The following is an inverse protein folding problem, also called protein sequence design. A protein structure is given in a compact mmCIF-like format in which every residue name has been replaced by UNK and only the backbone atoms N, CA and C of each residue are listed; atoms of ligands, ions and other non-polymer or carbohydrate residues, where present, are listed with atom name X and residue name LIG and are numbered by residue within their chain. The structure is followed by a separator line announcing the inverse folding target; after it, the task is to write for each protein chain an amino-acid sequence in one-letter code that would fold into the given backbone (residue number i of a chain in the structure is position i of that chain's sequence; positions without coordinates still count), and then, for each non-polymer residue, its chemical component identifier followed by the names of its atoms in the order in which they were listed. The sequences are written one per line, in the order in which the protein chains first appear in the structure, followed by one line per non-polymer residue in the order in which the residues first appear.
data_IF_336356852059
#
_entry.id   IF_336356852059
#
_cell.length_a   1.000
_cell.length_b   1.000
_cell.length_c   1.000
_cell.angle_alpha   90.00
_cell.angle_beta   90.00
_cell.angle_gamma   90.00
#
_symmetry.space_group_name_H-M   'P 1'
#
loop_
_entity.id
_entity.type
_entity.pdbx_description
1 polymer ?
#
# COMPACT_ATOMS: atom_id res chain seq x y z
N UNK A 1 -21.13 1.62 4.44
CA UNK A 1 -20.73 0.38 3.62
C UNK A 1 -19.68 0.13 4.01
N UNK A 2 -18.82 -0.76 4.37
CA UNK A 2 -17.48 -1.56 4.28
C UNK A 2 -17.22 -1.99 3.42
N UNK A 3 -16.40 -1.51 2.58
CA UNK A 3 -16.00 -1.48 1.08
C UNK A 3 -14.89 -2.78 1.70
N UNK A 4 -14.67 -3.87 1.32
CA UNK A 4 -13.42 -4.41 1.60
C UNK A 4 -12.26 -3.94 1.07
N UNK A 5 -11.82 -3.57 2.18
CA UNK A 5 -11.02 -2.09 1.90
C UNK A 5 -9.27 -3.10 2.51
N UNK A 6 -8.33 -3.51 1.60
CA UNK A 6 -6.95 -4.27 1.73
C UNK A 6 -6.42 -2.86 2.79
N UNK A 7 -6.55 -3.21 4.21
CA UNK A 7 -6.57 -2.44 4.98
C UNK A 7 -4.49 -2.07 5.25
N UNK A 8 -4.18 -1.03 5.61
CA UNK A 8 -2.94 -0.69 5.84
C UNK A 8 -2.53 -1.48 6.74
N UNK A 9 -1.31 -2.45 6.69
CA UNK A 9 -1.31 -2.82 8.27
C UNK A 9 -1.01 -1.92 9.23
N UNK A 10 -0.43 -2.57 10.67
CA UNK A 10 -0.32 -2.02 11.18
C UNK A 10 -1.09 -1.17 12.20
N UNK A 11 -0.91 -0.13 13.35
CA UNK A 11 -2.17 0.50 14.40
C UNK A 11 -2.69 1.65 13.59
N UNK A 12 -3.58 1.88 14.35
CA UNK A 12 -3.97 3.85 14.83
C UNK A 12 -3.97 4.00 16.06
N UNK A 13 -2.78 5.33 15.88
CA UNK A 13 -2.61 6.64 16.64
C UNK A 13 -3.00 7.91 16.57
N UNK A 14 -3.94 8.33 17.28
CA UNK A 14 -4.87 9.29 17.00
C UNK A 14 -4.89 9.94 15.82
N UNK A 15 -5.71 8.99 14.54
CA UNK A 15 -6.10 9.03 13.29
C UNK A 15 -4.52 8.95 12.56
N UNK A 16 -3.44 8.89 12.94
CA UNK A 16 -2.52 7.70 11.83
C UNK A 16 -2.24 6.76 12.16
N UNK A 17 -2.32 6.19 11.01
CA UNK A 17 -1.54 4.72 10.50
C UNK A 17 -0.65 4.87 10.99
N UNK A 18 0.14 3.98 11.70
CA UNK A 18 1.84 3.66 12.01
C UNK A 18 2.19 1.99 11.79
N UNK A 19 3.04 1.71 11.16
CA UNK A 19 3.38 0.51 10.84
C UNK A 19 4.89 0.35 10.31
N UNK A 20 5.59 -1.00 10.50
CA UNK A 20 7.19 -1.43 9.88
C UNK A 20 6.93 -1.52 8.81
N UNK A 21 8.01 -1.12 7.95
CA UNK A 21 8.14 -2.28 6.33
C UNK A 21 9.50 -1.67 6.18
N UNK A 22 10.28 -2.72 5.71
CA UNK A 22 11.49 -2.75 5.38
C UNK A 22 12.76 -2.02 6.45
N UNK A 23 12.65 -2.48 7.38
CA UNK A 23 13.65 -1.64 8.68
C UNK A 23 12.98 -0.52 8.87
N UNK A 24 12.51 0.35 8.33
CA UNK A 24 11.89 1.71 8.92
C UNK A 24 10.36 1.94 9.41
N UNK A 25 10.16 2.80 10.14
CA UNK A 25 8.89 2.66 10.68
C UNK A 25 7.94 3.78 9.62
N UNK A 26 6.88 3.56 9.24
CA UNK A 26 6.19 4.56 8.16
C UNK A 26 4.73 5.29 8.99
N UNK A 27 4.66 6.09 8.34
CA UNK A 27 2.90 7.01 9.03
C UNK A 27 2.12 7.54 8.32
N UNK A 28 1.07 7.27 8.13
CA UNK A 28 -0.01 7.79 7.27
C UNK A 28 -1.27 8.21 7.93
N UNK A 29 -1.23 9.73 8.08
CA UNK A 29 -2.80 9.79 8.11
C UNK A 29 -4.20 9.76 7.73
N UNK A 30 -5.02 8.42 8.59
CA UNK A 30 -6.31 8.35 7.76
C UNK A 30 -7.05 9.23 7.35
N UNK A 31 -7.12 10.39 7.30
CA UNK A 31 -7.43 11.08 6.54
C UNK A 31 -7.12 12.68 6.35
N UNK A 32 -7.79 13.71 5.34
CA UNK A 32 -6.91 14.89 5.16
C UNK A 32 -7.32 15.34 6.86
N UNK A 33 -6.40 16.28 6.86
CA UNK A 33 -6.31 17.77 7.94
C UNK A 33 -5.86 18.54 7.89
N UNK A 34 -6.94 19.61 8.35
CA UNK A 34 -6.75 21.20 8.18
C UNK A 34 -5.28 21.60 7.86
N UNK A 35 -5.14 22.47 7.25
CA UNK A 35 -3.70 23.47 7.09
C UNK A 35 -4.24 24.37 8.00
N UNK A 36 -2.98 24.59 9.01
CA UNK A 36 -3.45 25.16 9.99
C UNK A 36 -2.78 26.66 9.36
N UNK A 37 -3.05 27.99 9.73
CA UNK A 37 -2.01 29.17 9.84
C UNK A 37 -1.55 29.54 10.96
N UNK A 38 -0.86 30.30 11.25
CA UNK A 38 0.60 31.02 11.99
C UNK A 38 0.38 30.57 13.51
N UNK A 39 -1.68 31.09 13.57
CA UNK A 39 -2.48 31.19 15.04
C UNK A 39 -3.22 29.70 15.31
N UNK A 40 -2.39 28.55 14.50
CA UNK A 40 -3.13 26.98 14.67
C UNK A 40 -4.28 27.09 14.56
N UNK A 41 -5.09 28.13 13.52
CA UNK A 41 -6.39 27.86 13.12
C UNK A 41 -6.79 27.61 11.53
N UNK A 42 -7.56 25.91 11.41
CA UNK A 42 -7.31 25.37 10.05
C UNK A 42 -7.81 26.58 9.04
N UNK A 43 -7.05 26.86 7.85
CA UNK A 43 -6.97 27.90 6.87
C UNK A 43 -8.59 27.45 6.03
N UNK A 44 -9.89 27.86 6.39
CA UNK A 44 -10.83 27.59 5.88
C UNK A 44 -11.50 29.15 5.69
N UNK A 45 -11.88 28.74 4.65
CA UNK A 45 -12.36 30.99 4.84
C UNK A 45 -13.86 30.87 3.68
N UNK A 46 -15.36 31.64 3.84
CA UNK A 46 -16.05 31.62 2.76
C UNK A 46 -16.48 32.76 2.77
N UNK A 47 -16.47 33.85 1.81
CA UNK A 47 -16.77 35.22 1.40
C UNK A 47 -18.31 35.13 0.72
N UNK A 48 -19.23 35.74 0.98
CA UNK A 48 -20.42 36.03 0.52
C UNK A 48 -20.37 36.95 -0.25
N UNK A 49 -20.57 37.26 -1.46
CA UNK A 49 -20.89 38.60 -2.63
C UNK A 49 -21.47 38.32 -3.68
N UNK A 50 -22.59 39.24 -3.30
CA UNK A 50 -23.32 39.57 -5.20
C UNK A 50 -23.78 38.51 -5.39
N UNK A 51 -24.66 37.85 -4.31
CA UNK A 51 -25.40 35.97 -4.28
C UNK A 51 -24.36 34.86 -4.95
N UNK A 52 -22.92 34.80 -4.41
CA UNK A 52 -22.06 33.75 -4.80
C UNK A 52 -21.26 33.78 -3.55
N UNK A 53 -20.68 32.86 -3.19
CA UNK A 53 -19.96 32.14 -1.94
C UNK A 53 -18.73 31.87 -2.57
N UNK A 54 -17.49 32.57 -2.22
CA UNK A 54 -15.84 31.99 -2.43
C UNK A 54 -15.54 31.38 -1.42
N UNK A 55 -15.69 29.99 -2.02
CA UNK A 55 -14.58 29.09 -0.71
C UNK A 55 -13.15 28.56 -0.73
N UNK A 56 -12.34 29.28 0.36
CA UNK A 56 -11.23 28.42 0.45
C UNK A 56 -10.92 27.47 1.12
N UNK A 57 -10.23 26.22 0.96
CA UNK A 57 -9.91 25.44 2.19
C UNK A 57 -8.50 25.12 1.91
N UNK A 58 -7.85 24.88 2.44
CA UNK A 58 -6.37 24.21 2.63
C UNK A 58 -6.59 22.72 3.46
N UNK A 59 -6.09 21.86 3.23
CA UNK A 59 -5.78 20.39 3.65
C UNK A 59 -4.46 19.89 3.61
N UNK A 60 -4.15 19.07 4.48
CA UNK A 60 -2.86 18.08 4.01
C UNK A 60 -2.71 16.92 4.97
N UNK A 61 -1.79 16.05 4.43
CA UNK A 61 -2.14 14.60 5.12
C UNK A 61 -0.64 14.62 6.46
N UNK A 62 -0.17 15.58 7.04
CA UNK A 62 0.51 15.88 7.41
C UNK A 62 0.20 15.66 9.35
N UNK A 63 0.46 14.85 10.32
CA UNK A 63 -0.16 14.85 11.74
C UNK A 63 -0.18 16.09 12.26
N UNK A 64 -0.63 16.20 13.09
CA UNK A 64 -0.09 17.99 14.28
C UNK A 64 1.08 17.83 14.81
N UNK A 65 1.90 18.35 15.35
CA UNK A 65 3.03 18.40 16.51
C UNK A 65 2.68 17.15 17.92
N UNK A 66 1.78 17.42 18.40
CA UNK A 66 1.19 16.46 19.21
C UNK A 66 0.64 15.36 18.80
N UNK A 67 0.48 15.13 17.85
CA UNK A 67 0.32 13.44 17.26
C UNK A 67 1.67 12.94 17.13
N UNK A 68 2.36 13.87 16.30
CA UNK A 68 3.68 12.96 15.65
C UNK A 68 4.49 13.09 17.22
N UNK A 69 4.45 13.63 18.10
CA UNK A 69 5.44 13.32 19.66
C UNK A 69 5.04 11.88 20.28
N UNK A 70 3.58 11.38 19.78
CA UNK A 70 3.00 10.27 20.57
C UNK A 70 3.10 9.17 19.48
N UNK A 71 3.27 9.47 18.25
CA UNK A 71 4.03 8.47 17.08
C UNK A 71 5.45 7.59 17.30
N UNK A 72 5.84 9.14 17.52
CA UNK A 72 7.54 9.06 18.25
C UNK A 72 7.70 8.24 19.63
N UNK A 73 7.08 8.74 20.12
CA UNK A 73 6.78 7.99 21.54
C UNK A 73 6.90 6.58 21.48
N UNK A 74 5.85 6.05 20.26
CA UNK A 74 5.63 4.37 20.48
C UNK A 74 6.62 3.85 19.52
N UNK A 75 7.18 4.75 18.59
CA UNK A 75 7.81 3.58 17.86
C UNK A 75 9.24 3.60 18.72
N UNK A 76 9.75 4.57 19.80
CA UNK A 76 10.62 3.95 20.79
C UNK A 76 10.59 3.00 21.56
N UNK A 77 8.77 3.13 21.73
CA UNK A 77 8.86 1.66 23.04
C UNK A 77 9.30 0.45 21.78
N UNK A 78 8.32 0.70 20.82
CA UNK A 78 8.46 -0.60 19.76
C UNK A 78 10.12 -1.12 19.21
N UNK A 79 11.01 -0.49 18.91
CA UNK A 79 11.69 -0.59 18.32
C UNK A 79 13.27 -0.19 19.06
N UNK A 80 12.91 0.94 20.03
CA UNK A 80 13.66 1.42 20.98
C UNK A 80 14.17 3.12 20.17
N UNK A 81 15.40 4.09 21.42
CA UNK A 81 14.86 5.22 21.00
C UNK A 81 16.08 6.05 19.71
N UNK A 82 16.65 4.83 18.67
CA UNK A 82 17.28 4.88 17.87
C UNK A 82 16.19 4.65 16.63
N UNK A 83 14.93 4.20 16.36
CA UNK A 83 14.06 4.34 15.15
C UNK A 83 13.65 5.49 14.87
N UNK A 84 14.18 5.37 13.31
CA UNK A 84 13.33 6.53 12.87
C UNK A 84 11.84 6.41 12.01
N UNK A 85 11.12 7.47 12.07
CA UNK A 85 9.97 7.44 12.06
C UNK A 85 9.74 8.25 10.52
N UNK A 86 9.12 7.71 9.36
CA UNK A 86 9.10 8.77 7.95
C UNK A 86 7.70 8.77 7.78
N UNK A 87 7.62 9.47 6.93
CA UNK A 87 6.18 9.91 6.30
C UNK A 87 6.08 8.51 5.13
N UNK A 88 4.68 8.06 5.07
CA UNK A 88 4.58 7.07 3.43
C UNK A 88 4.67 7.35 2.39
N UNK A 89 5.70 7.21 1.43
CA UNK A 89 5.77 7.56 0.49
C UNK A 89 4.77 7.06 -0.61
N UNK A 90 3.87 8.13 -0.66
CA UNK A 90 2.83 8.41 -1.60
C UNK A 90 2.60 9.23 -3.00
N UNK A 91 2.21 8.55 -4.14
CA UNK A 91 1.31 9.94 -4.94
C UNK A 91 0.13 10.04 -4.72
N UNK A 92 -0.06 11.36 -5.13
CA UNK A 92 -1.04 11.85 -5.27
C UNK A 92 -1.78 11.45 -6.69
N UNK A 93 -3.08 10.84 -6.84
CA UNK A 93 -3.75 10.72 -7.58
C UNK A 93 -4.74 11.69 -8.12
N UNK A 94 -5.44 11.98 -6.57
CA UNK A 94 -6.84 13.12 -7.33
C UNK A 94 -6.78 13.82 -5.49
N UNK A 95 -6.90 15.05 -5.72
CA UNK A 95 -7.32 15.73 -4.40
C UNK A 95 -8.96 16.43 -4.70
N UNK A 96 -9.88 16.48 -4.24
CA UNK A 96 -11.44 17.75 -3.89
C UNK A 96 -11.69 17.52 -3.22
N UNK A 97 -11.97 18.88 -3.26
CA UNK A 97 -13.41 19.04 -2.57
C UNK A 97 -15.07 19.29 -3.11
N UNK A 98 -15.56 18.42 -2.08
CA UNK A 98 -16.90 18.07 -2.54
C UNK A 98 -17.95 18.19 -1.53
N UNK A 99 -19.03 18.45 -2.28
CA UNK A 99 -20.48 18.78 -1.38
C UNK A 99 -20.98 17.54 -1.51
N UNK A 100 -22.37 17.92 -0.92
CA UNK A 100 -23.24 16.58 -0.87
C UNK A 100 -24.42 17.39 -1.48
N UNK A 101 -24.70 16.34 -2.31
CA UNK A 101 -26.36 17.04 -3.45
C UNK A 101 -27.08 15.44 -2.80
N UNK A 102 -28.88 14.95 -4.03
CA UNK A 102 -29.57 14.30 -3.78
C UNK A 102 -28.55 12.68 -3.80
N UNK A 103 -28.05 12.09 -5.01
CA UNK A 103 -26.67 11.22 -5.34
C UNK A 103 -25.71 10.92 -4.61
N UNK A 104 -25.49 11.82 -3.57
CA UNK A 104 -23.80 11.16 -2.79
C UNK A 104 -23.09 12.69 -2.72
N UNK A 105 -22.21 12.91 -3.33
CA UNK A 105 -21.05 13.62 -3.32
C UNK A 105 -20.82 14.48 -4.60
N UNK A 106 -20.83 15.54 -4.72
CA UNK A 106 -20.26 16.10 -6.29
C UNK A 106 -19.33 17.08 -5.97
N UNK A 107 -18.14 17.25 -7.25
CA UNK A 107 -16.80 17.58 -7.12
C UNK A 107 -17.13 18.71 -7.21
N UNK A 108 -17.31 19.94 -6.45
CA UNK A 108 -17.03 21.38 -6.50
C UNK A 108 -15.65 22.13 -6.59
N UNK A 109 -14.34 21.48 -6.58
CA UNK A 109 -13.21 22.15 -6.57
C UNK A 109 -12.01 20.70 -6.82
N UNK A 110 -10.83 21.09 -7.50
CA UNK A 110 -9.92 20.15 -7.63
C UNK A 110 -8.43 20.92 -7.09
N UNK A 111 -7.56 20.10 -6.32
CA UNK A 111 -6.08 20.64 -6.53
C UNK A 111 -5.35 19.84 -6.78
N UNK A 112 -4.09 20.27 -7.24
CA UNK A 112 -2.97 19.66 -7.48
C UNK A 112 -2.46 19.47 -6.11
N UNK A 113 -2.37 18.35 -5.16
CA UNK A 113 -0.85 18.42 -4.06
C UNK A 113 -0.54 17.80 -4.54
N UNK A 114 0.96 18.38 -3.53
CA UNK A 114 2.20 17.61 -3.57
C UNK A 114 2.27 16.57 -3.48
N UNK A 115 3.12 15.73 -4.49
CA UNK A 115 3.49 14.57 -3.87
C UNK A 115 4.99 14.08 -2.88
N UNK A 116 5.42 15.74 -2.66
CA UNK A 116 6.06 15.26 -1.52
C UNK A 116 5.41 16.00 -0.05
N UNK A 117 5.92 15.39 1.20
CA UNK A 117 5.06 15.77 2.36
C UNK A 117 5.48 17.65 2.96
N UNK A 118 4.83 18.36 2.85
CA UNK A 118 2.77 17.61 3.77
C UNK A 118 2.04 17.25 2.66
N UNK A 119 2.18 17.15 1.33
CA UNK A 119 1.20 16.52 0.58
C UNK A 119 -0.14 17.28 1.07
N UNK A 120 0.40 19.23 0.91
CA UNK A 120 -0.47 19.94 1.39
C UNK A 120 -1.85 19.99 0.10
N UNK A 121 -3.29 20.76 -0.27
CA UNK A 121 -3.57 20.94 -1.39
C UNK A 121 -4.24 22.37 -1.13
N UNK A 122 -4.44 23.16 -1.47
CA UNK A 122 -5.53 24.49 -1.58
C UNK A 122 -6.79 24.32 -2.82
N UNK A 123 -7.98 24.11 -2.19
CA UNK A 123 -8.84 24.21 -2.83
C UNK A 123 -9.93 25.56 -3.14
N UNK A 124 -10.17 26.42 -4.15
CA UNK A 124 -11.19 27.30 -4.16
C UNK A 124 -11.88 26.86 -5.18
N UNK A 125 -12.97 27.66 -4.29
CA UNK A 125 -14.41 27.45 -5.18
C UNK A 125 -15.16 28.45 -5.48
N UNK A 126 -16.15 28.88 -6.39
CA UNK A 126 -17.00 29.53 -6.44
C UNK A 126 -18.22 28.81 -6.69
N UNK A 127 -19.35 28.89 -5.56
CA UNK A 127 -20.30 28.49 -5.40
C UNK A 127 -21.81 29.32 -5.46
N UNK A 128 -23.47 28.62 -5.61
CA UNK A 128 -24.52 29.52 -5.86
C UNK A 128 -25.73 28.40 -5.45
N UNK A 129 -26.26 29.45 -5.47
CA UNK A 129 -27.96 28.39 -5.17
C UNK A 129 -27.62 27.36 -4.08
N UNK A 130 -28.23 26.50 -4.06
CA UNK A 130 -28.42 25.52 -3.28
C UNK A 130 -26.86 24.63 -2.52
N UNK A 131 -25.81 24.91 -3.95
CA UNK A 131 -23.92 24.27 -3.42
C UNK A 131 -23.26 25.39 -2.18
N UNK A 132 -23.93 26.40 -2.77
CA UNK A 132 -23.51 27.34 -1.68
C UNK A 132 -24.03 27.05 -0.11
N UNK A 133 -25.58 27.29 0.16
CA UNK A 133 -25.94 26.59 0.92
C UNK A 133 -25.42 25.23 1.99
N UNK A 134 -25.37 24.48 1.23
CA UNK A 134 -25.05 23.04 1.86
C UNK A 134 -23.55 23.57 2.23
N UNK A 135 -22.72 23.84 1.13
CA UNK A 135 -21.31 24.13 1.99
C UNK A 135 -21.35 24.71 3.13
N UNK A 136 -21.69 26.13 3.28
CA UNK A 136 -21.96 26.92 4.39
C UNK A 136 -22.40 26.01 5.45
N UNK A 137 -23.52 25.32 5.49
CA UNK A 137 -24.00 24.60 6.33
C UNK A 137 -22.60 23.18 6.78
N UNK A 138 -22.07 22.70 5.87
CA UNK A 138 -20.86 21.68 6.44
C UNK A 138 -20.10 22.74 7.20
N UNK A 139 -19.68 24.15 6.93
CA UNK A 139 -18.58 24.83 7.95
C UNK A 139 -19.30 25.45 8.91
N UNK A 140 -20.42 25.14 9.39
CA UNK A 140 -21.24 25.30 10.51
C UNK A 140 -20.92 24.18 11.47
N UNK A 141 -20.43 23.41 10.87
CA UNK A 141 -20.35 22.12 11.87
C UNK A 141 -21.57 20.99 11.45
N UNK A 142 -22.54 21.35 10.53
CA UNK A 142 -23.39 20.05 9.68
C UNK A 142 -22.54 19.26 9.33
N UNK A 143 -22.28 17.83 10.07
CA UNK A 143 -21.90 16.93 8.73
C UNK A 143 -22.78 16.08 7.95
N UNK A 144 -21.74 15.67 6.77
CA UNK A 144 -22.05 15.06 5.67
C UNK A 144 -22.17 16.17 4.64
N UNK A 145 -22.20 17.30 4.68
CA UNK A 145 -22.60 18.14 3.56
C UNK A 145 -21.28 18.94 3.05
N UNK A 146 -20.08 18.69 3.52
CA UNK A 146 -18.45 19.39 2.89
C UNK A 146 -17.60 18.57 3.36
N UNK A 147 -16.79 18.39 2.34
CA UNK A 147 -15.77 16.91 2.42
C UNK A 147 -14.69 17.14 1.73
N UNK A 148 -13.13 17.24 2.14
CA UNK A 148 -11.82 16.79 0.52
C UNK A 148 -12.22 14.84 1.09
N UNK A 149 -11.79 14.61 -0.61
CA UNK A 149 -11.18 13.49 -0.80
C UNK A 149 -10.25 13.21 -1.55
N UNK A 150 -8.77 12.70 -1.07
CA UNK A 150 -7.56 12.52 -1.32
C UNK A 150 -7.86 11.11 -1.98
N UNK A 151 -7.31 10.85 -3.40
CA UNK A 151 -7.17 9.59 -3.67
C UNK A 151 -5.23 9.48 -3.82
N UNK A 152 -4.61 8.77 -3.40
CA UNK A 152 -3.31 8.58 -2.94
C UNK A 152 -2.89 6.80 -4.04
N UNK A 153 -2.09 6.50 -3.75
CA UNK A 153 -1.15 5.30 -4.59
C UNK A 153 -0.04 5.41 -3.49
N UNK A 154 -0.15 4.34 -2.64
CA UNK A 154 1.48 3.65 -2.05
C UNK A 154 2.31 2.67 -2.86
N UNK A 155 3.21 3.03 -2.87
CA UNK A 155 4.22 1.81 -3.28
C UNK A 155 4.14 0.90 -2.44
N UNK A 156 3.47 -0.70 -3.14
CA UNK A 156 3.45 -2.29 -2.41
C UNK A 156 4.34 -3.04 -3.65
N UNK A 157 4.74 -3.92 -2.82
CA UNK A 157 5.60 -4.87 -3.26
C UNK A 157 4.77 -6.30 -2.83
N UNK A 158 4.46 -7.19 -4.00
CA UNK A 158 4.03 -8.38 -3.51
C UNK A 158 5.10 -9.32 -3.91
N UNK A 159 5.43 -10.74 -3.17
CA UNK A 159 6.10 -11.26 -2.77
C UNK A 159 5.56 -12.60 -3.38
N UNK A 160 6.19 -13.61 -4.25
CA UNK A 160 5.94 -14.61 -4.10
C UNK A 160 6.99 -15.65 -4.10
N UNK A 161 7.16 -16.84 -3.46
CA UNK A 161 7.74 -18.22 -3.03
C UNK A 161 7.91 -19.63 -3.97
N UNK A 162 8.09 -19.81 -4.44
CA UNK A 162 8.46 -21.55 -5.14
C UNK A 162 9.14 -22.00 -4.38
N UNK A 163 9.44 -23.22 -3.89
CA UNK A 163 10.28 -24.39 -3.63
C UNK A 163 10.10 -25.36 -4.23
N UNK A 164 11.18 -26.24 -4.37
CA UNK A 164 10.95 -27.85 -5.06
C UNK A 164 12.19 -28.28 -4.38
N UNK A 165 11.50 -29.72 -4.20
CA UNK A 165 12.68 -30.45 -2.99
C UNK A 165 11.72 -32.02 -3.27
N UNK A 166 12.87 -32.91 -3.48
CA UNK A 166 12.42 -34.17 -3.55
C UNK A 166 13.89 -34.99 -3.47
N UNK A 167 13.60 -36.50 -3.93
CA UNK A 167 14.64 -37.57 -3.83
C UNK A 167 14.80 -38.12 -5.10
N UNK A 168 15.73 -37.74 -5.93
CA UNK A 168 15.75 -38.13 -7.79
C UNK A 168 16.48 -39.16 -7.82
N UNK A 169 16.84 -40.45 -6.48
CA UNK A 169 17.95 -41.11 -6.93
C UNK A 169 17.29 -42.20 -7.57
N UNK A 170 16.03 -42.43 -7.85
CA UNK A 170 15.41 -43.44 -8.52
C UNK A 170 14.96 -42.87 -10.11
N UNK A 171 14.90 -41.47 -10.23
CA UNK A 171 14.93 -41.08 -11.65
C UNK A 171 16.20 -40.43 -12.61
N UNK A 172 17.41 -41.38 -12.63
CA UNK A 172 18.35 -40.99 -12.78
C UNK A 172 18.97 -42.31 -13.38
N UNK A 173 19.56 -42.49 -14.51
CA UNK A 173 19.92 -43.54 -15.52
C UNK A 173 21.52 -44.16 -15.02
N UNK A 174 21.34 -43.69 -13.48
CA UNK A 174 23.29 -43.90 -13.39
C UNK A 174 24.13 -43.54 -14.52
N UNK A 175 24.26 -42.77 -15.54
CA UNK A 175 24.91 -43.06 -16.54
C UNK A 175 25.33 -41.79 -16.97
N UNK A 176 27.01 -41.27 -15.50
CA UNK A 176 27.61 -39.77 -16.04
C UNK A 176 26.80 -38.86 -16.26
N UNK A 177 27.49 -37.58 -16.30
CA UNK A 177 26.86 -36.13 -16.62
C UNK A 177 25.44 -36.19 -17.49
N UNK A 178 24.71 -35.43 -16.63
CA UNK A 178 23.13 -35.28 -17.04
C UNK A 178 23.21 -34.04 -17.27
N UNK A 179 22.55 -33.73 -18.81
CA UNK A 179 22.11 -32.23 -19.66
C UNK A 179 21.03 -31.62 -18.63
N UNK A 180 20.53 -30.12 -19.37
CA UNK A 180 20.02 -29.51 -18.47
C UNK A 180 18.44 -30.08 -18.65
N UNK A 181 18.25 -30.95 -20.12
CA UNK A 181 16.77 -31.02 -20.66
C UNK A 181 16.76 -32.46 -19.85
N UNK A 182 18.02 -33.53 -19.54
CA UNK A 182 17.85 -34.57 -19.18
C UNK A 182 17.12 -34.35 -17.77
N UNK A 183 18.27 -33.58 -17.34
CA UNK A 183 17.93 -32.80 -15.67
C UNK A 183 16.44 -32.29 -15.54
N UNK A 184 15.86 -31.88 -16.82
CA UNK A 184 14.26 -31.49 -16.23
C UNK A 184 13.13 -32.21 -16.42
N UNK A 185 13.58 -33.46 -17.26
CA UNK A 185 12.93 -34.50 -17.77
C UNK A 185 12.80 -35.37 -15.92
N UNK A 186 14.04 -35.72 -15.56
CA UNK A 186 14.15 -36.45 -14.38
C UNK A 186 13.26 -35.73 -13.16
N UNK A 187 13.36 -34.58 -12.82
CA UNK A 187 12.62 -33.81 -11.96
C UNK A 187 10.99 -33.65 -12.23
N UNK A 188 10.68 -33.33 -13.32
CA UNK A 188 9.36 -34.00 -14.09
C UNK A 188 8.68 -34.79 -13.43
N UNK A 189 9.48 -36.43 -13.58
CA UNK A 189 9.20 -37.29 -13.73
C UNK A 189 8.74 -37.74 -12.40
N UNK A 190 10.07 -37.37 -11.44
CA UNK A 190 9.89 -37.32 -9.90
C UNK A 190 8.39 -36.66 -9.22
N UNK A 191 8.38 -35.48 -10.12
CA UNK A 191 6.79 -34.71 -9.46
C UNK A 191 5.54 -35.69 -9.78
N UNK A 192 5.45 -36.59 -10.48
CA UNK A 192 4.30 -36.96 -11.07
C UNK A 192 4.67 -38.69 -10.75
N UNK A 193 5.31 -38.84 -9.90
CA UNK A 193 5.73 -40.33 -9.15
C UNK A 193 5.57 -39.50 -7.41
N UNK A 194 5.79 -38.60 -7.11
CA UNK A 194 5.27 -37.63 -6.27
C UNK A 194 6.88 -38.10 -5.12
N UNK A 195 7.73 -38.70 -5.46
CA UNK A 195 9.09 -38.21 -5.04
C UNK A 195 9.88 -36.95 -4.73
N UNK A 196 9.25 -35.63 -5.72
CA UNK A 196 9.79 -34.30 -5.45
C UNK A 196 8.02 -33.58 -5.17
N UNK A 197 7.96 -32.62 -4.35
CA UNK A 197 7.22 -31.74 -4.22
C UNK A 197 7.41 -29.91 -4.38
N UNK A 198 6.56 -29.39 -5.02
CA UNK A 198 6.10 -27.63 -5.33
C UNK A 198 5.60 -27.31 -3.75
N UNK A 199 6.05 -26.42 -3.23
CA UNK A 199 5.56 -25.31 -2.10
C UNK A 199 5.66 -24.04 -2.67
N UNK A 200 4.71 -24.11 -2.33
CA UNK A 200 4.26 -22.17 -2.77
C UNK A 200 3.74 -21.49 -2.18
N UNK A 201 4.18 -20.38 -1.99
CA UNK A 201 4.12 -19.11 -0.80
C UNK A 201 3.71 -17.77 -1.99
N UNK A 202 2.72 -16.95 -1.38
CA UNK A 202 2.74 -15.77 -2.41
C UNK A 202 1.53 -15.01 -0.99
N UNK A 203 2.17 -13.85 -1.37
CA UNK A 203 1.19 -12.38 -0.71
C UNK A 203 -0.43 -12.38 -1.55
N UNK A 204 -1.08 -12.28 -0.73
CA UNK A 204 -2.35 -12.07 -1.12
C UNK A 204 -2.88 -10.72 -2.23
N UNK A 205 -3.07 -11.74 -3.20
CA UNK A 205 -3.29 -10.91 -4.34
C UNK A 205 -2.32 -10.71 -5.27
N UNK A 206 -1.11 -11.38 -5.10
CA UNK A 206 -0.07 -11.77 -6.12
C UNK A 206 -0.36 -12.30 -7.67
N UNK A 207 -0.09 -11.29 -8.54
CA UNK A 207 -0.62 -12.09 -10.00
C UNK A 207 0.10 -13.67 -10.42
N UNK A 208 -0.95 -14.22 -11.05
CA UNK A 208 -0.72 -15.27 -12.02
C UNK A 208 0.74 -15.48 -12.83
N UNK A 209 1.07 -14.18 -13.25
CA UNK A 209 2.26 -14.13 -13.99
C UNK A 209 3.40 -14.24 -12.99
N UNK A 210 3.65 -13.86 -12.03
CA UNK A 210 4.47 -13.53 -10.46
C UNK A 210 4.89 -15.12 -10.12
N UNK A 211 3.33 -15.65 -10.09
CA UNK A 211 3.37 -17.03 -9.11
C UNK A 211 4.44 -18.28 -10.33
N UNK A 212 3.58 -17.72 -11.93
CA UNK A 212 4.86 -18.53 -13.08
C UNK A 212 5.74 -18.28 -12.59
N UNK A 213 6.32 -17.21 -12.77
CA UNK A 213 7.60 -16.35 -12.53
C UNK A 213 8.21 -17.38 -11.81
N UNK A 214 8.05 -17.29 -10.40
CA UNK A 214 9.09 -17.66 -9.77
C UNK A 214 9.06 -19.30 -9.59
N UNK A 215 7.64 -20.15 -9.86
CA UNK A 215 8.04 -21.62 -10.28
C UNK A 215 8.83 -22.12 -11.22
N UNK A 216 8.95 -21.26 -12.39
CA UNK A 216 9.98 -21.53 -13.71
C UNK A 216 11.61 -21.08 -12.88
N UNK A 217 11.38 -20.03 -12.16
CA UNK A 217 13.11 -19.80 -11.50
C UNK A 217 13.57 -20.98 -11.03
N UNK A 218 12.40 -21.43 -10.11
CA UNK A 218 12.70 -22.77 -8.71
C UNK A 218 13.25 -23.62 -10.10
N UNK A 219 12.14 -24.03 -10.60
CA UNK A 219 12.63 -25.22 -11.53
C UNK A 219 14.38 -24.81 -12.14
N UNK A 220 14.32 -23.76 -13.04
CA UNK A 220 15.86 -23.42 -13.54
C UNK A 220 17.14 -24.15 -12.58
N UNK A 221 16.66 -23.42 -11.30
CA UNK A 221 17.72 -23.74 -10.55
C UNK A 221 18.07 -24.88 -9.98
N UNK A 222 16.27 -25.71 -9.66
CA UNK A 222 16.92 -27.42 -9.41
C UNK A 222 17.37 -28.19 -10.77
N UNK A 223 17.26 -27.67 -12.48
CA UNK A 223 18.10 -28.34 -12.93
C UNK A 223 19.28 -28.12 -13.13
N UNK A 224 19.95 -26.70 -12.94
CA UNK A 224 21.43 -25.95 -12.86
C UNK A 224 22.06 -27.15 -11.87
N UNK A 225 21.18 -27.14 -10.62
CA UNK A 225 21.78 -27.95 -9.46
C UNK A 225 22.25 -29.39 -9.70
N UNK A 226 20.72 -29.74 -10.44
CA UNK A 226 20.98 -31.19 -10.83
C UNK A 226 22.40 -31.75 -11.51
N UNK A 227 22.13 -30.91 -12.98
CA UNK A 227 23.44 -30.82 -13.75
C UNK A 227 24.50 -30.44 -13.07
N UNK A 228 24.71 -30.08 -12.33
CA UNK A 228 26.08 -29.72 -11.59
C UNK A 228 26.75 -30.38 -10.90
N UNK A 229 25.91 -31.53 -10.12
CA UNK A 229 25.85 -32.33 -9.09
C UNK A 229 25.38 -33.88 -9.68
N UNK A 230 25.08 -34.13 -10.90
CA UNK A 230 24.71 -35.24 -11.87
C UNK A 230 26.22 -36.07 -11.71
N UNK A 231 27.51 -36.25 -11.43
CA UNK A 231 27.97 -37.35 -11.53
C UNK A 231 28.36 -38.13 -10.55
N UNK A 232 27.20 -38.40 -9.57
CA UNK A 232 27.09 -39.07 -8.79
C UNK A 232 27.07 -40.64 -9.37
N UNK A 233 28.27 -41.44 -8.58
CA UNK A 233 28.53 -42.64 -9.15
C UNK A 233 27.12 -43.74 -9.12
N UNK A 234 26.87 -44.67 -8.94
CA UNK A 234 26.11 -45.94 -9.07
C UNK A 234 25.67 -46.12 -7.41
N UNK A 235 24.23 -45.78 -7.18
CA UNK A 235 23.86 -45.61 -5.45
C UNK A 235 24.20 -44.77 -5.01
N UNK A 236 24.33 -43.78 -5.70
CA UNK A 236 24.56 -42.65 -4.74
C UNK A 236 23.21 -41.36 -4.74
N UNK A 237 22.65 -41.23 -3.15
CA UNK A 237 21.83 -40.45 -3.41
C UNK A 237 21.93 -39.51 -3.79
N UNK A 238 20.66 -38.21 -4.30
CA UNK A 238 20.52 -37.31 -5.30
C UNK A 238 19.29 -36.82 -5.14
N UNK A 239 19.51 -35.75 -3.99
CA UNK A 239 18.51 -34.67 -3.54
C UNK A 239 18.60 -34.20 -4.40
N UNK A 240 17.11 -33.11 -4.65
CA UNK A 240 17.04 -31.83 -5.47
C UNK A 240 16.65 -30.82 -4.50
N UNK A 241 17.21 -29.45 -3.80
CA UNK A 241 16.55 -28.83 -3.50
C UNK A 241 16.85 -26.91 -4.18
N UNK A 242 15.29 -26.77 -4.75
CA UNK A 242 15.88 -25.24 -5.02
C UNK A 242 14.52 -24.37 -4.63
N UNK A 243 14.90 -23.16 -4.42
CA UNK A 243 14.11 -22.07 -3.94
C UNK A 243 14.07 -20.42 -4.67
N UNK A 244 13.28 -20.24 -5.07
CA UNK A 244 12.97 -18.51 -5.99
C UNK A 244 12.00 -18.05 -5.34
N UNK A 245 12.29 -16.89 -4.69
CA UNK A 245 11.54 -15.79 -4.64
C UNK A 245 11.77 -14.75 -5.70
N UNK A 246 10.70 -13.85 -6.11
CA UNK A 246 10.00 -12.52 -6.61
C UNK A 246 9.69 -11.78 -6.46
N UNK A 247 9.19 -10.57 -6.91
CA UNK A 247 8.41 -9.53 -6.16
C UNK A 247 7.79 -8.86 -7.45
N UNK A 248 6.75 -8.22 -7.51
CA UNK A 248 6.40 -7.48 -8.26
C UNK A 248 5.99 -6.18 -7.63
N UNK A 249 5.47 -4.83 -8.15
CA UNK A 249 4.68 -4.01 -7.87
C UNK A 249 3.35 -3.99 -7.98
N UNK A 250 3.27 -3.63 -6.88
CA UNK A 250 1.14 -3.96 -6.52
C UNK A 250 0.88 -2.50 -5.97
N UNK A 251 0.74 -1.43 -6.61
CA UNK A 251 0.38 -0.04 -5.89
C UNK A 251 -0.69 -0.38 -4.97
N UNK A 252 -1.41 0.09 -3.78
CA UNK A 252 -1.77 -0.06 -2.96
C UNK A 252 -3.10 1.69 -3.25
N UNK A 253 -4.31 1.72 -3.69
CA UNK A 253 -5.18 2.79 -3.83
C UNK A 253 -5.82 2.82 -2.81
N UNK A 254 -6.00 3.98 -1.72
CA UNK A 254 -6.76 4.34 -0.98
C UNK A 254 -7.19 5.67 -1.14
N UNK A 255 -8.25 5.58 -0.33
CA UNK A 255 -9.57 7.11 -0.45
C UNK A 255 -9.36 7.38 0.82
N UNK A 256 -8.62 8.36 0.98
CA UNK A 256 -8.91 9.46 2.52
C UNK A 256 -10.13 10.53 2.53
N UNK A 257 -11.00 10.58 3.34
CA UNK A 257 -11.74 11.49 3.12
C UNK A 257 -12.10 11.97 4.48
N UNK A 258 -12.05 13.14 4.27
CA UNK A 258 -12.24 14.18 6.00
C UNK A 258 -13.54 15.29 5.73
N UNK A 259 -14.40 15.10 6.52
CA UNK A 259 -15.52 16.16 6.70
C UNK A 259 -15.33 17.30 7.44
N UNK A 260 -15.71 18.19 6.76
CA UNK A 260 -15.02 19.33 7.29
C UNK A 260 -15.79 20.17 8.37
N UNK A 261 -16.67 19.61 8.90
CA UNK A 261 -17.54 20.31 10.06
C UNK A 261 -16.90 20.04 11.20
N UNK A 262 -16.30 18.77 11.35
CA UNK A 262 -15.03 18.39 12.48
C UNK A 262 -13.92 19.38 12.53
N UNK A 263 -13.66 20.34 11.59
CA UNK A 263 -12.94 21.15 11.93
C UNK A 263 -12.75 22.32 12.34
N UNK A 264 -13.83 23.17 12.39
CA UNK A 264 -13.84 24.40 12.74
C UNK A 264 -14.94 24.56 14.73
N UNK A 265 -14.74 22.82 14.94
CA UNK A 265 -15.19 22.75 16.08
C UNK A 265 -14.62 22.80 17.57
N UNK A 266 -13.88 23.67 17.79
CA UNK A 266 -13.17 24.39 19.09
C UNK A 266 -13.15 25.85 19.70
N UNK A 267 -14.39 26.66 19.01
CA UNK A 267 -14.82 27.64 19.26
C UNK A 267 -16.53 27.43 20.27
#
# INVERSE_FOLDING_TARGET
MNGIGTALPGRTIAGVRLWAEDGAWLYLAEQPLPLLDANGRPQVSALEAAGMTMLSVGASLQPTEATMALLQQEVAQLAGPAAELHPAALTMRHAALEVAEAEGFAEIATARASDLPPQAAAFSAVLRDSRAATALAGLRGEAGRLRVLYRVALPRRRAATAALAGDLTNHLDGTGQIDAAGAEAAIRCAIETGDAKWSEQADPGASEELRRTVRSAAMAQAVQSLARTGTAGPGARTTVQAEATRTEAAPLTLELTADLAGWLGGG
#
